data_IF_861555933505
#
_entry.id   IF_861555933505
#
_cell.length_a   1.000
_cell.length_b   1.000
_cell.length_c   1.000
_cell.angle_alpha   90.00
_cell.angle_beta   90.00
_cell.angle_gamma   90.00
#
_symmetry.space_group_name_H-M   'P 1'
#
loop_
_entity.id
_entity.type
_entity.pdbx_description
1 polymer ?
#
# COMPACT_ATOMS: atom_id res chain seq x y z
N UNK A 1 -7.81 -17.65 -36.84
CA UNK A 1 -8.53 -17.22 -36.20
C UNK A 1 -8.36 -17.86 -34.65
N UNK A 2 -8.38 -19.04 -34.73
CA UNK A 2 -8.85 -20.22 -33.49
C UNK A 2 -7.98 -19.50 -32.87
N UNK A 3 -6.10 -18.77 -32.97
CA UNK A 3 -5.26 -18.75 -32.44
C UNK A 3 -5.08 -17.64 -31.75
N UNK A 4 -6.45 -16.81 -32.27
CA UNK A 4 -6.23 -15.57 -31.91
C UNK A 4 -7.27 -15.38 -30.21
N UNK A 5 -8.12 -16.64 -29.90
CA UNK A 5 -8.86 -16.66 -29.51
C UNK A 5 -8.10 -17.69 -28.33
N UNK A 6 -7.21 -18.20 -28.05
CA UNK A 6 -6.30 -19.22 -27.34
C UNK A 6 -5.15 -17.54 -26.68
N UNK A 7 -4.53 -16.71 -27.32
CA UNK A 7 -3.74 -15.58 -27.54
C UNK A 7 -4.52 -14.83 -26.28
N UNK A 8 -6.07 -14.81 -26.30
CA UNK A 8 -6.99 -13.71 -25.21
C UNK A 8 -6.75 -14.81 -24.26
N UNK A 9 -7.35 -15.88 -24.22
CA UNK A 9 -7.27 -16.55 -23.19
C UNK A 9 -6.14 -16.50 -22.21
N UNK A 10 -4.99 -16.97 -22.75
CA UNK A 10 -3.51 -16.67 -22.21
C UNK A 10 -3.44 -15.83 -21.51
N UNK A 11 -3.83 -14.45 -22.56
CA UNK A 11 -3.37 -13.30 -21.70
C UNK A 11 -4.17 -13.21 -20.34
N UNK A 12 -5.88 -13.00 -20.29
CA UNK A 12 -6.04 -13.24 -19.11
C UNK A 12 -5.89 -14.33 -17.95
N UNK A 13 -5.13 -15.36 -18.32
CA UNK A 13 -4.72 -16.00 -17.14
C UNK A 13 -3.43 -15.24 -16.71
N UNK A 14 -2.71 -14.56 -17.72
CA UNK A 14 -1.47 -13.80 -17.27
C UNK A 14 -1.76 -12.56 -16.17
N UNK A 15 -2.75 -12.45 -16.68
CA UNK A 15 -2.96 -10.99 -16.12
C UNK A 15 -3.88 -11.09 -14.27
N UNK A 16 -3.12 -12.36 -13.87
CA UNK A 16 -4.02 -12.61 -12.80
C UNK A 16 -2.66 -12.21 -11.50
N UNK A 17 -2.30 -10.89 -11.40
CA UNK A 17 -1.07 -10.55 -10.35
C UNK A 17 -1.98 -10.54 -9.72
N UNK A 18 -1.63 -10.20 -7.92
CA UNK A 18 -2.33 -9.47 -6.84
C UNK A 18 -0.68 -8.28 -6.22
N UNK A 19 -1.88 -7.32 -5.79
CA UNK A 19 -1.08 -6.59 -4.65
C UNK A 19 -1.15 -7.27 -4.05
N UNK A 20 0.42 -7.13 -2.69
CA UNK A 20 -0.16 -7.42 -1.04
C UNK A 20 -0.03 -6.45 -1.01
N UNK A 21 -0.91 -6.29 0.23
CA UNK A 21 -0.88 -4.85 1.03
C UNK A 21 -0.26 -5.08 2.39
N UNK A 22 0.53 -3.99 2.88
CA UNK A 22 1.26 -4.02 4.05
C UNK A 22 0.58 -4.79 5.51
N UNK A 23 -0.98 -4.84 5.30
CA UNK A 23 -1.57 -5.54 6.52
C UNK A 23 -2.00 -6.86 5.80
N UNK A 24 -1.28 -7.31 4.76
CA UNK A 24 -1.18 -8.80 4.10
C UNK A 24 -1.94 -9.52 2.61
N UNK A 25 -3.23 -8.21 2.72
CA UNK A 25 -4.69 -8.69 2.64
C UNK A 25 -3.69 -8.23 0.55
N UNK A 26 -4.94 -9.16 -0.06
CA UNK A 26 -3.98 -9.38 -1.46
C UNK A 26 -5.27 -8.62 -2.46
N UNK A 27 -5.26 -7.68 -3.45
CA UNK A 27 -5.77 -7.35 -4.36
C UNK A 27 -5.57 -7.38 -5.84
N UNK A 28 -6.61 -7.61 -6.83
CA UNK A 28 -5.94 -7.92 -8.12
C UNK A 28 -5.26 -6.19 -8.48
N UNK A 29 -4.46 -6.62 -9.44
CA UNK A 29 -3.63 -5.41 -10.01
C UNK A 29 -4.64 -4.84 -10.71
N UNK A 30 -4.49 -3.48 -10.56
CA UNK A 30 -5.87 -2.75 -11.25
C UNK A 30 -5.05 -1.45 -12.11
N UNK A 31 -4.81 -1.21 -13.21
CA UNK A 31 -4.30 -0.67 -13.72
C UNK A 31 -5.16 1.11 -13.78
N UNK A 32 -6.14 0.91 -13.36
CA UNK A 32 -7.05 2.12 -13.31
C UNK A 32 -6.92 2.25 -12.17
N UNK A 33 -6.76 2.14 -11.14
CA UNK A 33 -5.97 2.77 -9.68
C UNK A 33 -4.48 3.46 -9.59
N UNK A 34 -3.88 2.73 -10.50
CA UNK A 34 -2.68 3.36 -10.76
C UNK A 34 -2.77 5.08 -11.20
N UNK A 35 -3.47 4.09 -12.65
CA UNK A 35 -3.95 5.79 -13.79
C UNK A 35 -4.64 7.11 -12.70
N UNK A 36 -5.52 6.21 -11.85
CA UNK A 36 -6.11 7.75 -10.94
C UNK A 36 -5.28 7.98 -10.01
N UNK A 37 -4.12 7.18 -9.73
CA UNK A 37 -3.23 8.19 -8.74
C UNK A 37 -1.98 8.96 -9.13
N UNK A 38 -1.90 8.94 -10.58
CA UNK A 38 -0.95 9.71 -11.50
C UNK A 38 -1.65 11.28 -12.00
N UNK A 39 -3.07 10.71 -11.81
CA UNK A 39 -4.18 12.12 -12.56
C UNK A 39 -3.95 12.37 -11.25
N UNK A 40 -3.93 11.98 -10.01
CA UNK A 40 -3.68 13.35 -8.76
C UNK A 40 -2.76 13.78 -8.66
N UNK A 41 -1.63 13.03 -8.81
CA UNK A 41 -0.60 13.54 -8.79
C UNK A 41 -0.46 14.96 -9.74
N UNK A 42 -0.45 14.50 -10.71
CA UNK A 42 -0.35 15.72 -11.46
C UNK A 42 -1.65 16.53 -12.60
N UNK A 43 -2.53 16.74 -10.98
CA UNK A 43 -3.66 17.55 -11.00
C UNK A 43 -3.46 19.12 -11.59
N UNK A 44 -3.45 19.98 -12.17
CA UNK A 44 -2.63 21.49 -12.87
C UNK A 44 -1.84 21.64 -12.84
N UNK A 45 -0.87 20.35 -13.56
CA UNK A 45 0.37 20.19 -14.01
C UNK A 45 0.21 20.06 -15.24
N UNK A 46 1.06 20.27 -16.54
CA UNK A 46 1.45 20.15 -17.82
C UNK A 46 1.85 19.12 -18.54
N UNK A 47 1.04 17.97 -17.55
CA UNK A 47 1.51 16.65 -17.99
C UNK A 47 0.09 15.84 -19.02
N UNK A 48 0.50 15.62 -20.15
CA UNK A 48 -0.75 15.18 -20.84
C UNK A 48 -1.42 13.96 -20.42
N UNK A 49 -2.57 13.62 -19.97
CA UNK A 49 -3.73 12.77 -19.82
C UNK A 49 -2.55 11.16 -20.35
N UNK A 50 -2.49 11.64 -21.82
CA UNK A 50 -1.73 10.70 -22.91
C UNK A 50 -0.52 9.73 -22.45
N UNK A 51 0.10 10.95 -21.75
CA UNK A 51 2.01 10.71 -20.87
C UNK A 51 1.39 9.34 -19.87
N UNK A 52 0.26 10.06 -19.35
CA UNK A 52 -0.35 9.23 -18.00
C UNK A 52 -0.84 7.92 -17.97
N UNK A 53 -1.43 7.61 -19.41
CA UNK A 53 -1.93 6.45 -19.58
C UNK A 53 -0.89 5.79 -20.10
N UNK A 54 -0.29 6.15 -20.60
CA UNK A 54 1.07 5.24 -21.27
C UNK A 54 2.08 4.93 -20.37
N UNK A 55 2.73 5.99 -19.41
CA UNK A 55 3.03 5.24 -17.86
C UNK A 55 2.41 4.25 -16.91
N UNK A 56 0.73 4.13 -17.41
CA UNK A 56 0.12 3.17 -16.36
C UNK A 56 0.69 1.86 -16.98
N UNK A 57 0.41 2.07 -18.37
CA UNK A 57 0.45 1.06 -19.22
C UNK A 57 1.86 0.38 -18.96
N UNK A 58 2.99 1.08 -19.29
CA UNK A 58 4.51 0.41 -18.69
C UNK A 58 4.38 -0.08 -17.65
N UNK A 59 4.43 0.50 -16.47
CA UNK A 59 3.56 -0.41 -15.02
C UNK A 59 3.24 -1.67 -14.98
N UNK A 60 2.33 -1.44 -15.60
CA UNK A 60 1.17 -2.78 -15.51
C UNK A 60 2.21 -4.12 -16.64
N UNK A 61 2.82 -3.33 -17.41
CA UNK A 61 3.77 -4.44 -18.42
C UNK A 61 4.69 -4.51 -17.85
N UNK A 62 5.57 -3.99 -17.01
CA UNK A 62 6.29 -4.38 -15.97
C UNK A 62 5.95 -5.70 -14.91
N UNK A 63 4.92 -5.20 -14.23
CA UNK A 63 4.21 -6.45 -13.43
C UNK A 63 3.88 -7.49 -13.84
N UNK A 64 3.25 -7.66 -15.23
CA UNK A 64 3.00 -8.63 -15.96
C UNK A 64 4.10 -9.66 -16.50
N UNK A 65 5.04 -8.75 -16.60
CA UNK A 65 6.18 -9.68 -16.96
C UNK A 65 7.45 -9.94 -16.07
N UNK A 66 6.88 -9.97 -14.78
CA UNK A 66 8.03 -9.58 -13.53
C UNK A 66 7.80 -11.76 -13.71
N UNK A 67 7.26 -12.29 -14.22
CA UNK A 67 6.81 -13.87 -13.45
C UNK A 67 6.33 -14.19 -12.26
N UNK A 68 5.95 -12.82 -11.68
CA UNK A 68 5.76 -13.39 -9.99
C UNK A 68 3.97 -13.03 -9.91
N UNK A 69 3.60 -13.98 -9.36
CA UNK A 69 2.13 -13.93 -9.65
C UNK A 69 1.47 -12.72 -8.48
N UNK A 70 2.26 -12.28 -7.14
CA UNK A 70 2.17 -11.33 -6.60
C UNK A 70 3.38 -9.84 -6.52
N UNK A 71 2.76 -8.73 -6.26
CA UNK A 71 3.56 -7.30 -6.24
C UNK A 71 3.50 -6.83 -4.90
N UNK A 72 4.27 -6.39 -4.19
CA UNK A 72 4.04 -5.66 -2.54
C UNK A 72 3.95 -4.36 -3.35
N UNK A 73 2.83 -4.07 -2.48
CA UNK A 73 2.06 -2.33 -2.91
C UNK A 73 3.48 -1.68 -3.01
N UNK A 74 4.26 -2.01 -1.95
CA UNK A 74 5.12 -0.82 -1.80
C UNK A 74 6.37 -0.92 -2.98
N UNK A 75 6.21 -1.62 -3.49
CA UNK A 75 7.06 -1.98 -5.04
C UNK A 75 6.44 -1.30 -5.88
N UNK A 76 5.27 -1.83 -6.22
CA UNK A 76 4.72 -0.88 -7.25
C UNK A 76 4.25 0.87 -6.63
N UNK A 77 4.28 1.29 -5.79
CA UNK A 77 4.08 2.80 -5.38
C UNK A 77 5.91 3.09 -5.85
N UNK A 78 6.56 2.55 -5.03
CA UNK A 78 8.15 2.75 -5.74
C UNK A 78 8.24 2.98 -7.48
N UNK A 79 8.14 2.30 -7.99
CA UNK A 79 7.74 2.08 -9.31
C UNK A 79 6.78 3.54 -10.34
N UNK A 80 5.75 4.12 -9.41
CA UNK A 80 5.16 5.40 -9.55
C UNK A 80 6.17 6.41 -9.36
N UNK A 81 6.50 6.80 -8.16
CA UNK A 81 7.51 7.68 -7.70
C UNK A 81 8.89 7.72 -9.09
N UNK A 82 9.21 6.31 -9.24
CA UNK A 82 10.06 6.72 -10.15
C UNK A 82 10.08 7.14 -11.42
N UNK A 83 8.65 6.94 -12.25
CA UNK A 83 8.27 7.41 -13.10
C UNK A 83 7.65 8.61 -13.00
N UNK A 84 7.04 9.26 -12.06
CA UNK A 84 6.88 10.68 -11.87
C UNK A 84 7.65 11.60 -11.26
N UNK A 85 8.92 11.28 -11.32
CA UNK A 85 10.06 11.84 -11.01
C UNK A 85 11.00 12.23 -11.89
N UNK A 86 10.62 11.52 -13.37
CA UNK A 86 11.03 11.93 -14.37
C UNK A 86 10.07 12.88 -15.50
N UNK A 87 8.69 12.86 -14.86
CA UNK A 87 7.88 14.13 -15.47
C UNK A 87 7.27 15.12 -14.72
N UNK A 88 7.53 15.46 -13.79
CA UNK A 88 7.00 16.83 -12.93
C UNK A 88 7.50 16.53 -11.56
N UNK A 89 7.96 17.47 -11.11
CA UNK A 89 8.69 17.47 -9.98
C UNK A 89 7.70 17.58 -9.07
N UNK A 90 6.64 18.56 -8.88
CA UNK A 90 5.30 18.78 -8.11
C UNK A 90 4.68 17.49 -8.18
N UNK A 91 4.80 16.83 -9.20
CA UNK A 91 3.42 15.70 -9.22
C UNK A 91 4.72 14.62 -8.18
N UNK A 92 5.54 14.43 -8.20
CA UNK A 92 6.29 13.48 -7.57
C UNK A 92 6.20 13.77 -6.24
N UNK A 93 6.64 15.35 -5.64
CA UNK A 93 6.69 15.37 -4.33
C UNK A 93 4.85 15.18 -3.77
N UNK A 94 4.32 15.53 -4.72
CA UNK A 94 2.76 15.07 -4.28
C UNK A 94 2.44 13.63 -3.76
N UNK A 95 2.57 13.30 -4.71
CA UNK A 95 2.61 11.50 -4.81
C UNK A 95 3.77 11.18 -3.56
N UNK A 96 5.07 11.33 -3.77
CA UNK A 96 5.88 10.53 -2.89
C UNK A 96 5.18 11.20 -0.72
N UNK A 97 4.89 11.96 -0.82
CA UNK A 97 4.61 12.76 0.67
C UNK A 97 3.14 11.96 1.08
N UNK A 98 1.92 11.49 -0.16
CA UNK A 98 0.85 10.95 0.22
C UNK A 98 1.34 9.34 0.58
N UNK A 99 1.95 9.15 0.00
CA UNK A 99 2.99 7.31 -0.51
C UNK A 99 3.21 7.33 1.15
N UNK A 100 4.41 7.82 1.40
CA UNK A 100 5.24 7.71 2.55
C UNK A 100 4.16 8.47 3.80
N UNK A 101 3.56 9.01 4.15
CA UNK A 101 2.40 9.17 4.87
C UNK A 101 1.60 8.26 4.80
N UNK A 102 1.32 7.55 4.55
CA UNK A 102 0.47 6.08 4.44
C UNK A 102 1.21 5.23 4.61
N UNK A 103 2.27 4.91 4.56
CA UNK A 103 3.27 3.99 5.36
C UNK A 103 3.67 4.32 6.98
N UNK A 104 3.85 5.38 7.06
CA UNK A 104 3.27 5.74 8.09
C UNK A 104 2.53 5.40 9.20
N UNK A 105 1.41 5.99 8.42
CA UNK A 105 -0.05 6.01 9.56
C UNK A 105 0.19 4.12 9.58
N UNK A 106 0.75 3.49 8.48
CA UNK A 106 0.21 2.12 8.97
C UNK A 106 0.94 1.27 9.84
N UNK A 107 2.23 2.29 9.73
CA UNK A 107 3.37 1.86 11.27
C UNK A 107 2.67 1.89 12.85
N UNK A 108 2.08 3.25 12.43
CA UNK A 108 1.44 3.70 13.69
C UNK A 108 0.50 3.09 14.17
N UNK A 109 -0.14 2.98 12.67
CA UNK A 109 -1.36 1.79 13.24
C UNK A 109 -1.08 0.50 13.83
N UNK A 110 -0.03 -0.27 13.33
CA UNK A 110 0.87 -0.98 13.94
C UNK A 110 1.45 -1.07 15.32
N UNK A 111 1.71 -0.11 15.49
CA UNK A 111 2.55 0.28 17.07
C UNK A 111 1.36 0.13 18.04
N UNK A 112 0.34 0.94 17.77
CA UNK A 112 -0.73 1.30 18.90
C UNK A 112 -1.67 -0.06 18.94
N UNK A 113 -1.62 -1.25 17.71
CA UNK A 113 -2.50 -2.30 18.11
C UNK A 113 -1.46 -3.00 19.08
N UNK A 114 0.23 -3.02 18.83
CA UNK A 114 0.58 -3.47 19.53
C UNK A 114 0.73 -3.15 21.32
N UNK A 115 0.58 -2.01 21.60
CA UNK A 115 0.66 -0.89 22.57
C UNK A 115 -0.83 -1.45 23.15
N UNK A 116 -1.81 -1.44 22.71
CA UNK A 116 -3.26 -2.30 23.32
C UNK A 116 -2.98 -3.73 23.81
N UNK A 117 -2.38 -4.32 22.73
CA UNK A 117 -2.09 -5.83 23.50
C UNK A 117 -1.49 -6.26 24.43
N UNK A 118 -0.50 -5.41 25.03
CA UNK A 118 0.38 -5.17 25.65
C UNK A 118 -0.17 -4.53 27.16
N UNK A 119 -1.11 -3.42 26.88
CA UNK A 119 -2.10 -3.11 27.86
C UNK A 119 -3.26 -3.90 28.45
N UNK A 120 -3.56 -5.12 27.47
CA UNK A 120 -4.41 -5.44 27.73
C UNK A 120 -4.20 -7.09 28.51
N UNK A 121 -2.50 -7.19 28.36
CA UNK A 121 -1.85 -8.09 29.18
C UNK A 121 -1.87 -7.38 30.10
N UNK A 122 -0.77 -6.57 30.73
CA UNK A 122 -1.15 -5.70 31.64
C UNK A 122 -1.94 -5.83 32.82
N UNK A 123 -3.15 -5.33 32.20
CA UNK A 123 -4.47 -5.59 32.90
C UNK A 123 -4.80 -6.64 33.48
N UNK A 124 -4.84 -7.48 32.78
CA UNK A 124 -4.84 -8.75 33.17
C UNK A 124 -3.87 -9.68 34.07
N UNK A 125 -2.26 -9.48 34.08
CA UNK A 125 -2.00 -9.54 35.46
C UNK A 125 -2.28 -8.36 36.29
N UNK A 126 -2.74 -7.32 36.39
CA UNK A 126 -2.67 -6.59 37.15
C UNK A 126 -4.22 -6.78 38.00
N UNK A 127 -4.90 -7.01 37.18
CA UNK A 127 -6.51 -8.28 37.90
C UNK A 127 -5.82 -9.36 38.50
N UNK A 128 -4.95 -10.26 38.38
CA UNK A 128 -4.71 -11.27 39.20
C UNK A 128 -3.49 -10.61 40.48
N UNK A 129 -3.33 -9.61 40.24
CA UNK A 129 -2.37 -9.25 41.42
C UNK A 129 -3.20 -8.30 42.43
N UNK A 130 -4.19 -7.85 41.97
CA UNK A 130 -5.03 -7.39 42.79
C UNK A 130 -6.13 -7.80 43.66
N UNK A 131 -5.73 -9.27 43.69
CA UNK A 131 -6.24 -9.97 44.66
C UNK A 131 -5.15 -9.68 46.25
N UNK A 132 -4.35 -9.09 45.91
CA UNK A 132 -3.32 -8.74 46.80
C UNK A 132 -3.39 -7.71 47.14
N UNK A 133 -3.47 -7.04 48.72
CA UNK A 133 -3.90 -5.75 48.81
C UNK A 133 -3.30 -4.73 49.00
N UNK A 134 -2.82 -4.73 47.96
CA UNK A 134 -1.56 -3.82 47.94
C UNK A 134 -1.70 -2.57 47.13
N UNK A 135 -3.09 -2.65 46.77
CA UNK A 135 -3.62 -1.39 45.71
C UNK A 135 -3.62 0.15 45.98
N UNK A 136 -4.05 0.06 47.40
CA UNK A 136 -3.77 1.31 47.81
C UNK A 136 -2.52 2.30 47.39
N UNK A 137 -1.67 2.11 47.49
CA UNK A 137 -0.54 2.39 47.18
C UNK A 137 -0.31 2.89 45.61
N UNK A 138 -1.17 2.79 45.19
CA UNK A 138 -0.84 3.14 44.18
C UNK A 138 -1.76 4.43 43.61
N UNK A 139 -2.60 4.40 44.28
CA UNK A 139 -3.48 5.71 44.18
C UNK A 139 -3.00 7.01 44.32
N UNK A 140 -1.58 6.74 45.83
CA UNK A 140 -0.49 8.57 45.37
C UNK A 140 -0.19 9.03 44.35
N UNK A 141 0.18 7.87 43.12
CA UNK A 141 0.97 8.56 41.92
C UNK A 141 0.70 9.23 41.22
N UNK A 142 -1.23 9.72 41.58
CA UNK A 142 -1.82 10.34 40.68
C UNK A 142 -1.88 11.72 41.00
#
# INVERSE_FOLDING_TARGET
MCSRRFTTFERAERMLVSVVKRDGRREPFDRNKVLTGLLRACEGRPVPRETLDRVAEEIEQEVLHSGSPTIPSRELGDRVIERLRKLDDVAYVRFASVYRRMGDVDRLVEEIQALKARKQHEAELASQILLIPLTPHRTEQN
#
